data_IF_684078907170
#
_entry.id   IF_684078907170
#
_cell.length_a   1.000
_cell.length_b   1.000
_cell.length_c   1.000
_cell.angle_alpha   90.00
_cell.angle_beta   90.00
_cell.angle_gamma   90.00
#
_symmetry.space_group_name_H-M   'P 1'
#
loop_
_entity.id
_entity.type
_entity.pdbx_description
1 polymer ?
#
# COMPACT_ATOMS: atom_id res chain seq x y z
N UNK A 1 -14.15 -14.37 -4.12
CA UNK A 1 -14.57 -13.56 -5.39
C UNK A 1 -13.74 -11.93 -5.32
N UNK A 2 -12.71 -12.04 -6.06
CA UNK A 2 -12.15 -10.40 -5.63
C UNK A 2 -12.51 -9.17 -5.95
N UNK A 3 -12.28 -8.45 -5.31
CA UNK A 3 -13.28 -6.95 -5.32
C UNK A 3 -12.94 -6.51 -6.57
N UNK A 4 -11.33 -6.22 -7.01
CA UNK A 4 -11.34 -5.68 -8.16
C UNK A 4 -11.09 -6.75 -9.56
N UNK A 5 -11.56 -6.25 -10.56
CA UNK A 5 -11.44 -7.05 -12.06
C UNK A 5 -10.13 -7.09 -12.20
N UNK A 6 -9.97 -7.80 -13.25
CA UNK A 6 -8.49 -8.25 -13.36
C UNK A 6 -7.79 -7.04 -14.49
N UNK A 7 -8.92 -5.82 -14.95
CA UNK A 7 -8.16 -4.66 -15.70
C UNK A 7 -7.94 -3.74 -14.33
N UNK A 8 -8.40 -3.38 -13.16
CA UNK A 8 -8.41 -3.24 -12.20
C UNK A 8 -7.14 -3.42 -11.59
N UNK A 9 -6.85 -4.85 -11.16
CA UNK A 9 -5.53 -5.75 -10.58
C UNK A 9 -4.18 -4.96 -11.37
N UNK A 10 -4.79 -4.98 -12.60
CA UNK A 10 -3.28 -4.47 -13.63
C UNK A 10 -3.35 -3.06 -13.75
N UNK A 11 -3.93 -2.19 -13.61
CA UNK A 11 -4.04 -0.82 -13.55
C UNK A 11 -3.24 -0.94 -11.95
N UNK A 12 -3.62 -1.20 -10.88
CA UNK A 12 -2.68 -0.97 -9.46
C UNK A 12 -1.66 -1.39 -9.76
N UNK A 13 -1.38 -2.56 -9.95
CA UNK A 13 0.18 -3.07 -10.47
C UNK A 13 0.73 -2.20 -11.10
N UNK A 14 0.43 -1.64 -12.51
CA UNK A 14 1.08 -0.78 -13.23
C UNK A 14 1.95 0.60 -12.47
N UNK A 15 0.56 0.97 -11.32
CA UNK A 15 0.44 2.04 -10.95
C UNK A 15 1.68 1.94 -9.54
N UNK A 16 1.95 0.58 -9.13
CA UNK A 16 2.79 0.22 -8.17
C UNK A 16 4.26 0.37 -8.46
N UNK A 17 4.28 -0.62 -10.06
CA UNK A 17 5.35 -0.16 -10.51
C UNK A 17 6.43 1.06 -11.38
N UNK A 18 5.35 2.02 -11.66
CA UNK A 18 5.59 3.20 -11.71
C UNK A 18 6.19 3.79 -10.62
N UNK A 19 5.24 3.91 -9.45
CA UNK A 19 5.69 4.57 -8.21
C UNK A 19 7.29 3.66 -7.85
N UNK A 20 7.54 2.67 -7.91
CA UNK A 20 9.06 2.24 -7.53
C UNK A 20 10.06 2.24 -8.84
N UNK A 21 9.52 3.08 -9.65
CA UNK A 21 10.37 3.47 -10.68
C UNK A 21 11.08 5.01 -10.02
N UNK A 22 10.38 5.61 -9.37
CA UNK A 22 10.53 7.11 -8.82
C UNK A 22 11.30 6.83 -8.00
N UNK A 23 11.22 5.88 -6.47
CA UNK A 23 11.48 5.38 -5.18
C UNK A 23 11.98 3.98 -5.16
N UNK A 24 13.27 3.63 -4.56
CA UNK A 24 13.81 3.15 -3.86
C UNK A 24 12.74 2.08 -2.87
N UNK A 25 11.26 2.45 -2.89
CA UNK A 25 10.88 2.09 -1.58
C UNK A 25 9.82 1.49 -2.00
N UNK A 26 9.32 -0.16 -2.00
CA UNK A 26 8.77 -0.57 -2.17
C UNK A 26 6.99 -0.92 -1.32
N UNK A 27 6.37 -0.64 -2.82
CA UNK A 27 4.82 -0.42 -1.93
C UNK A 27 4.09 -1.95 -2.13
N UNK A 28 3.01 -2.43 -1.24
CA UNK A 28 2.27 -3.56 -1.33
C UNK A 28 1.21 -2.86 -0.64
N UNK A 29 -0.01 -3.39 -1.51
CA UNK A 29 -1.44 -3.42 -1.15
C UNK A 29 -1.88 -4.20 -0.43
N UNK A 30 -2.64 -4.80 0.80
CA UNK A 30 -3.08 -5.93 1.46
C UNK A 30 -5.17 -5.15 1.38
N UNK A 31 -5.54 -5.72 0.84
CA UNK A 31 -7.29 -6.00 1.00
C UNK A 31 -7.81 -7.03 1.73
N UNK A 32 -8.36 -6.79 2.51
CA UNK A 32 -9.12 -7.17 3.76
C UNK A 32 -10.83 -7.27 3.47
N UNK A 33 -11.64 -8.20 3.10
CA UNK A 33 -13.32 -7.87 3.64
C UNK A 33 -13.65 -7.16 4.78
N UNK A 34 -13.32 -7.65 6.04
CA UNK A 34 -13.69 -6.69 7.35
C UNK A 34 -12.89 -6.93 8.17
N UNK A 35 -12.66 -5.56 9.27
CA UNK A 35 -11.76 -5.21 9.53
C UNK A 35 -12.34 -5.03 10.66
N UNK A 36 -12.04 -6.63 11.91
CA UNK A 36 -12.29 -6.99 13.60
C UNK A 36 -11.42 -6.22 14.10
N UNK A 37 -11.86 -4.63 14.46
CA UNK A 37 -10.64 -3.73 15.39
C UNK A 37 -10.36 -2.19 14.02
N UNK A 38 -8.99 -2.48 15.17
CA UNK A 38 -8.32 -1.11 14.06
C UNK A 38 -7.57 -1.33 12.81
N UNK A 39 -8.02 -0.89 11.98
CA UNK A 39 -7.46 -1.07 11.04
C UNK A 39 -5.60 -0.82 10.40
N UNK A 40 -5.10 -0.08 11.72
CA UNK A 40 -3.67 0.09 11.94
C UNK A 40 -3.51 -1.48 12.71
N UNK A 41 -3.93 -1.83 13.86
CA UNK A 41 -3.21 -3.33 14.26
C UNK A 41 -3.32 -3.78 12.72
N UNK A 42 -4.06 -4.36 12.15
CA UNK A 42 -4.21 -5.08 11.14
C UNK A 42 -3.54 -4.88 10.27
N UNK A 43 -2.85 -4.06 9.68
CA UNK A 43 -1.99 -3.51 8.96
C UNK A 43 -0.30 -3.90 9.76
N UNK A 44 -0.26 -3.48 10.50
CA UNK A 44 1.12 -3.86 11.52
C UNK A 44 1.31 -5.77 11.63
N UNK A 45 0.23 -6.37 11.59
CA UNK A 45 0.24 -7.65 11.68
C UNK A 45 0.79 -8.28 10.54
N UNK A 46 -0.32 -7.70 9.15
CA UNK A 46 0.09 -8.00 7.78
C UNK A 46 1.35 -7.76 7.68
N UNK A 47 1.83 -6.40 7.85
CA UNK A 47 3.30 -6.17 7.65
C UNK A 47 4.15 -7.13 8.17
N UNK A 48 4.46 -7.82 9.03
CA UNK A 48 5.50 -8.61 9.58
C UNK A 48 5.02 -10.17 8.90
N UNK A 49 3.44 -10.33 8.47
CA UNK A 49 3.61 -11.60 8.13
C UNK A 49 3.74 -11.71 6.23
N UNK A 50 3.51 -10.63 5.91
CA UNK A 50 4.17 -10.55 4.48
C UNK A 50 5.80 -10.55 4.53
N UNK A 51 6.20 -10.10 5.13
CA UNK A 51 7.90 -9.96 5.57
C UNK A 51 8.55 -8.87 5.23
N UNK A 52 7.37 -7.60 5.27
CA UNK A 52 8.13 -5.86 4.45
C UNK A 52 8.98 -5.49 5.28
N UNK A 53 9.32 -6.00 6.26
CA UNK A 53 10.44 -5.52 7.37
C UNK A 53 11.87 -5.84 6.99
N UNK A 54 11.98 -7.18 5.32
CA UNK A 54 13.09 -7.85 5.17
C UNK A 54 13.72 -7.06 3.99
N UNK A 55 13.17 -5.47 3.39
CA UNK A 55 13.75 -4.79 2.75
C UNK A 55 15.08 -4.55 3.22
N UNK A 56 16.06 -4.40 2.36
CA UNK A 56 17.63 -4.10 2.73
C UNK A 56 17.66 -2.53 3.24
N UNK A 57 16.83 -1.61 2.74
CA UNK A 57 16.45 -0.31 3.77
C UNK A 57 15.95 0.19 4.32
N UNK A 58 14.76 -1.03 4.72
CA UNK A 58 13.98 -0.79 5.43
C UNK A 58 12.67 0.36 5.07
N UNK A 59 12.16 0.30 4.16
CA UNK A 59 11.74 1.01 3.02
C UNK A 59 10.07 1.04 2.62
N UNK A 60 9.82 -0.26 2.97
CA UNK A 60 8.69 -0.81 2.56
C UNK A 60 7.06 0.01 3.08
N UNK A 61 6.20 -0.36 2.45
CA UNK A 61 4.91 0.64 2.98
C UNK A 61 3.60 -0.73 2.45
N UNK A 62 3.05 -0.82 3.43
CA UNK A 62 1.78 -1.42 3.24
C UNK A 62 0.87 -0.35 3.32
N UNK A 63 -0.13 -0.80 2.21
CA UNK A 63 -1.75 -0.01 2.06
C UNK A 63 -2.90 -0.73 2.51
N UNK A 64 -2.89 -0.85 3.88
CA UNK A 64 -4.11 -1.68 4.10
C UNK A 64 -5.43 -1.09 3.69
N UNK A 65 -6.51 -1.88 3.28
CA UNK A 65 -7.92 -1.84 2.96
C UNK A 65 -8.67 -2.73 2.92
N UNK A 66 -9.68 -2.63 3.91
CA UNK A 66 -10.84 -2.80 4.72
C UNK A 66 -12.36 -2.55 3.63
N UNK A 67 -12.83 -3.14 2.59
CA UNK A 67 -13.72 -2.41 1.75
C UNK A 67 -14.89 -2.66 2.30
N UNK A 68 -15.44 -3.24 3.07
CA UNK A 68 -16.70 -3.90 3.65
C UNK A 68 -16.74 -2.55 4.92
N UNK A 69 -15.89 -2.55 5.85
CA UNK A 69 -15.85 -1.62 6.79
C UNK A 69 -15.34 0.17 6.79
N UNK A 70 -15.28 0.33 4.99
CA UNK A 70 -14.21 1.57 4.65
C UNK A 70 -13.33 1.94 5.49
N UNK A 71 -12.86 1.10 5.91
CA UNK A 71 -11.40 1.53 6.49
C UNK A 71 -10.12 0.66 6.19
N UNK A 72 -8.85 2.18 6.00
CA UNK A 72 -7.68 1.89 5.53
C UNK A 72 -7.17 2.80 6.49
N UNK A 73 -5.58 1.78 6.43
CA UNK A 73 -4.70 2.55 7.37
C UNK A 73 -3.20 2.16 6.12
N UNK A 74 -2.41 3.43 6.02
CA UNK A 74 -1.12 3.28 5.50
C UNK A 74 0.28 3.20 6.88
N UNK A 75 0.88 2.17 6.71
CA UNK A 75 1.95 2.19 7.40
C UNK A 75 3.57 1.93 6.54
N UNK A 76 4.27 2.50 7.37
CA UNK A 76 5.88 2.26 6.58
C UNK A 76 6.39 1.49 8.07
N UNK A 77 7.86 1.39 7.10
CA UNK A 77 8.75 0.33 8.01
C UNK A 77 9.15 1.59 8.99
N UNK A 78 10.07 1.18 9.50
CA UNK A 78 11.40 2.07 10.49
C UNK A 78 11.86 3.04 9.90
N UNK A 79 12.27 2.62 8.66
CA UNK A 79 13.23 3.58 7.94
C UNK A 79 12.68 5.05 7.72
N UNK A 80 11.23 4.35 7.16
CA UNK A 80 10.66 5.52 6.23
C UNK A 80 9.93 6.61 7.52
N UNK A 81 9.98 6.12 9.05
CA UNK A 81 9.17 6.67 9.92
C UNK A 81 10.18 7.90 10.60
N UNK A 82 11.70 7.15 10.26
CA UNK A 82 12.82 8.06 10.77
C UNK A 82 12.98 9.04 10.35
N UNK A 83 12.67 9.63 8.97
CA UNK A 83 12.75 10.34 8.07
C UNK A 83 11.76 11.35 7.54
N UNK A 84 10.75 10.86 7.83
CA UNK A 84 9.31 11.15 7.07
C UNK A 84 8.81 11.72 8.12
N UNK A 85 8.14 13.11 8.20
CA UNK A 85 7.24 13.59 9.16
C UNK A 85 5.69 13.06 9.53
N UNK A 86 5.49 13.14 10.66
CA UNK A 86 4.10 12.47 11.31
C UNK A 86 3.17 12.80 10.00
N UNK A 87 2.51 14.82 9.59
CA UNK A 87 1.67 14.21 8.39
C UNK A 87 2.07 13.31 6.91
N UNK A 88 3.03 13.09 6.79
CA UNK A 88 3.45 12.58 5.54
C UNK A 88 2.72 11.83 4.89
N UNK A 89 1.88 11.32 5.57
CA UNK A 89 0.66 10.29 5.03
C UNK A 89 -0.55 11.02 4.99
N UNK A 90 -1.07 12.65 5.49
CA UNK A 90 -1.94 12.80 5.62
C UNK A 90 -2.61 13.42 4.19
N UNK A 91 -1.87 13.74 3.29
CA UNK A 91 -1.94 13.83 1.49
C UNK A 91 -2.46 12.43 1.59
N UNK A 92 -2.03 11.56 1.42
CA UNK A 92 -2.59 10.26 0.92
C UNK A 92 -3.88 9.84 1.01
N UNK A 93 -3.39 10.15 2.49
CA UNK A 93 -5.32 9.40 3.19
C UNK A 93 -6.26 10.33 2.73
N UNK A 94 -6.01 11.71 2.32
CA UNK A 94 -6.91 12.02 2.25
C UNK A 94 -7.59 12.34 0.36
N UNK A 95 -6.26 11.91 -0.43
CA UNK A 95 -6.44 11.56 -1.57
C UNK A 95 -7.64 10.21 -1.98
N UNK A 96 -6.58 9.30 -1.30
CA UNK A 96 -7.53 7.86 -1.03
C UNK A 96 -9.05 8.26 -1.43
N UNK A 97 -9.08 8.36 -0.04
CA UNK A 97 -10.58 8.42 1.21
C UNK A 97 -11.41 9.62 -0.26
N UNK A 98 -10.98 10.41 -0.55
CA UNK A 98 -12.10 11.27 -1.43
C UNK A 98 -12.35 10.22 -3.10
N UNK A 99 -12.03 9.71 -3.12
CA UNK A 99 -11.95 8.42 -4.20
C UNK A 99 -12.95 7.20 -3.41
N UNK A 100 -12.30 6.54 -2.31
CA UNK A 100 -13.29 5.85 -1.46
C UNK A 100 -14.95 6.43 -1.53
N UNK A 101 -15.10 7.91 -1.02
CA UNK A 101 -16.15 8.69 -0.41
C UNK A 101 -16.89 8.28 -2.15
N UNK A 102 -16.15 8.00 -3.46
CA UNK A 102 -17.42 8.02 -4.72
C UNK A 102 -17.18 7.08 -5.42
N UNK A 103 -16.92 5.48 -4.35
CA UNK A 103 -17.40 4.07 -4.34
C UNK A 103 -16.07 3.65 -5.85
N UNK A 104 -15.28 4.33 -5.86
CA UNK A 104 -13.66 3.81 -7.09
C UNK A 104 -12.48 3.33 -5.82
N UNK A 105 -12.89 2.19 -5.54
CA UNK A 105 -12.06 1.72 -4.42
C UNK A 105 -10.53 1.57 -5.56
N UNK A 106 -10.03 1.36 -6.49
CA UNK A 106 -9.41 0.67 -7.65
C UNK A 106 -8.35 2.18 -7.34
N UNK A 107 -9.09 3.63 -8.50
CA UNK A 107 -8.73 4.74 -8.57
C UNK A 107 -7.95 5.08 -6.87
N UNK A 108 -8.34 4.85 -6.22
CA UNK A 108 -8.55 5.57 -4.73
C UNK A 108 -6.97 5.12 -4.70
N UNK A 109 -7.03 3.48 -4.47
CA UNK A 109 -5.98 2.71 -4.21
C UNK A 109 -4.07 3.21 -5.31
N UNK A 110 -4.82 3.43 -6.59
CA UNK A 110 -3.68 4.16 -7.57
C UNK A 110 -3.21 5.30 -7.22
N UNK A 111 -4.12 6.33 -6.83
CA UNK A 111 -3.83 7.80 -6.49
C UNK A 111 -2.83 7.71 -5.21
N UNK A 112 -3.51 6.89 -4.56
CA UNK A 112 -2.45 6.58 -2.80
C UNK A 112 -1.23 6.18 -3.06
N UNK A 113 -1.33 5.35 -3.81
CA UNK A 113 0.06 4.19 -4.37
C UNK A 113 1.07 5.62 -5.09
N UNK A 114 0.67 6.04 -6.29
CA UNK A 114 1.14 7.25 -6.95
C UNK A 114 1.66 8.39 -5.73
N UNK A 115 0.97 9.13 -5.28
CA UNK A 115 1.31 10.08 -4.34
C UNK A 115 1.97 9.62 -3.25
N UNK A 116 1.85 8.15 -2.46
CA UNK A 116 3.10 7.73 -1.05
C UNK A 116 4.32 7.52 -2.70
N UNK A 117 4.24 7.08 -3.68
CA UNK A 117 5.40 7.22 -4.69
C UNK A 117 6.59 8.10 -5.16
N UNK A 118 6.07 9.46 -4.87
CA UNK A 118 6.03 10.71 -5.72
C UNK A 118 6.96 11.06 -3.97
N UNK A 119 5.90 10.55 -3.08
CA UNK A 119 6.33 11.63 -1.72
C UNK A 119 7.53 10.80 -0.99
N UNK A 120 7.53 9.76 -1.65
CA UNK A 120 8.75 8.97 -1.06
C UNK A 120 10.17 8.86 -1.94
N UNK A 121 9.93 9.73 -3.46
CA UNK A 121 11.23 9.59 -3.88
C UNK A 121 11.63 10.80 -3.26
N UNK A 122 11.50 11.41 -2.96
CA UNK A 122 12.01 12.95 -2.29
C UNK A 122 12.73 12.25 -0.91
N UNK A 123 12.91 11.24 -0.22
CA UNK A 123 13.42 10.76 0.75
C UNK A 123 14.62 9.46 0.37
N UNK A 124 13.99 8.80 -0.54
CA UNK A 124 14.64 7.40 -0.98
C UNK A 124 13.93 7.59 -2.50
N UNK A 125 15.27 7.95 -3.18
CA UNK A 125 15.31 8.25 -4.55
C UNK A 125 15.56 7.15 -5.35
N UNK A 126 14.75 6.65 -6.27
CA UNK A 126 16.16 5.83 -7.27
C UNK A 126 17.03 4.98 -7.37
N UNK A 127 17.39 4.23 -6.96
CA UNK A 127 18.81 3.88 -6.95
C UNK A 127 19.41 3.15 -8.48
N UNK A 128 20.66 3.31 -8.73
CA UNK A 128 20.58 2.65 -10.28
C UNK A 128 20.58 1.22 -9.84
N UNK A 129 20.03 0.56 -9.93
CA UNK A 129 20.41 -1.37 -10.10
C UNK A 129 19.79 -1.91 -8.63
N UNK A 130 18.35 -0.76 -8.47
CA UNK A 130 17.25 -1.07 -7.51
C UNK A 130 16.57 -2.78 -8.38
N UNK A 131 16.69 -3.52 -7.62
CA UNK A 131 15.85 -4.71 -7.87
C UNK A 131 14.68 -4.98 -7.03
N UNK A 132 13.49 -5.43 -7.73
CA UNK A 132 12.48 -5.13 -6.64
C UNK A 132 12.22 -6.51 -6.23
N UNK A 133 12.24 -6.50 -4.92
CA UNK A 133 12.43 -7.16 -3.76
C UNK A 133 11.24 -7.60 -3.14
N UNK A 134 9.93 -6.75 -3.49
CA UNK A 134 8.49 -7.15 -2.81
C UNK A 134 7.76 -7.49 -4.25
N UNK A 135 6.86 -8.52 -4.87
CA UNK A 135 5.69 -8.48 -5.32
C UNK A 135 4.79 -7.29 -5.39
N UNK A 136 4.57 -6.63 -6.41
CA UNK A 136 3.53 -5.44 -7.31
C UNK A 136 2.23 -5.88 -7.32
N UNK A 137 1.73 -6.94 -6.53
CA UNK A 137 0.42 -7.65 -6.80
C UNK A 137 -0.37 -7.59 -5.43
N UNK A 138 -1.61 -7.65 -5.39
CA UNK A 138 -2.52 -7.06 -4.48
C UNK A 138 -3.05 -7.92 -3.84
N UNK A 139 -2.30 -8.14 -2.30
CA UNK A 139 -2.49 -9.28 -1.46
C UNK A 139 -3.91 -9.19 -0.87
N UNK A 140 -4.54 -10.34 -0.87
CA UNK A 140 -5.87 -10.63 -0.52
C UNK A 140 -6.08 -11.09 0.35
N UNK A 141 -5.83 -10.79 2.30
CA UNK A 141 -5.85 -11.33 3.42
C UNK A 141 -7.45 -12.25 3.96
N UNK A 142 -7.90 -11.80 2.95
CA UNK A 142 -9.46 -12.93 3.59
C UNK A 142 -9.18 -14.06 2.58
N UNK A 143 -8.92 -15.34 3.86
CA UNK A 143 -9.32 -16.37 3.27
C UNK A 143 -10.37 -16.52 2.71
N UNK A 144 -10.52 -17.59 1.43
CA UNK A 144 -11.62 -18.33 0.88
C UNK A 144 -12.08 -19.07 2.33
N UNK A 145 -12.81 -18.90 2.32
CA UNK A 145 -13.99 -19.91 3.43
C UNK A 145 -13.88 -20.87 2.69
N UNK A 146 -12.96 -21.80 2.83
CA UNK A 146 -13.22 -23.06 2.03
C UNK A 146 -14.58 -23.69 2.81
N UNK A 147 -15.61 -23.97 2.12
CA UNK A 147 -16.74 -24.81 2.87
C UNK A 147 -16.18 -25.65 2.93
#
# INVERSE_FOLDING_TARGET
MSIFSTEEQEQIANAIAEAEKATSGEIRIAVDKHCHGGAFEKATSYFTELGMDKTASHNGVLIYLAYEDHKFAIIGDSGINKVVPEDFWETTQVAMKAHFLSGNLAQGIIAGVSLAGEKLALYFPYQNGDVNELPNEIVYMYKNEAK
#
